data_IF_437702961599
#
_entry.id   IF_437702961599
#
_cell.length_a   1.000
_cell.length_b   1.000
_cell.length_c   1.000
_cell.angle_alpha   90.00
_cell.angle_beta   90.00
_cell.angle_gamma   90.00
#
_symmetry.space_group_name_H-M   'P 1'
#
loop_
_entity.id
_entity.type
_entity.pdbx_description
1 polymer ?
#
# COMPACT_ATOMS: atom_id res chain seq x y z
N UNK A 1 42.06 55.50 29.68
CA UNK A 1 41.24 54.44 29.71
C UNK A 1 40.23 54.76 28.89
N UNK A 2 40.12 54.21 28.43
CA UNK A 2 39.00 54.15 26.82
C UNK A 2 37.70 53.37 26.97
N UNK A 3 37.07 54.95 26.81
CA UNK A 3 35.35 54.47 26.82
C UNK A 3 35.29 53.00 25.89
N UNK A 4 34.38 51.94 26.06
CA UNK A 4 34.28 51.22 24.86
C UNK A 4 32.76 51.70 24.67
N UNK A 5 32.34 51.79 23.15
CA UNK A 5 31.53 52.45 22.27
C UNK A 5 30.67 50.77 22.61
N UNK A 6 29.22 50.69 22.74
CA UNK A 6 28.48 49.70 22.39
C UNK A 6 27.81 49.37 21.11
N UNK A 7 27.79 48.78 20.07
CA UNK A 7 26.91 48.42 18.75
C UNK A 7 25.73 48.05 19.24
N UNK A 8 24.88 48.54 18.59
CA UNK A 8 23.76 48.03 18.50
C UNK A 8 23.26 46.82 17.96
N UNK A 9 22.71 45.71 18.82
CA UNK A 9 22.49 44.40 18.02
C UNK A 9 21.24 44.86 16.90
N UNK A 10 21.29 44.00 15.67
CA UNK A 10 20.18 44.00 14.79
C UNK A 10 19.47 42.84 15.21
N UNK A 11 18.17 42.42 15.71
CA UNK A 11 17.59 41.32 15.63
C UNK A 11 17.16 40.96 14.40
N UNK A 12 17.62 40.10 13.86
CA UNK A 12 17.16 39.69 12.79
C UNK A 12 15.54 38.84 13.22
N UNK A 13 14.89 38.64 12.25
CA UNK A 13 13.60 38.37 12.52
C UNK A 13 13.98 37.00 11.87
N UNK A 14 14.34 35.81 12.20
CA UNK A 14 13.95 34.23 11.45
C UNK A 14 12.76 34.15 11.21
N UNK A 15 12.67 34.19 9.80
CA UNK A 15 11.48 33.90 9.40
C UNK A 15 10.81 32.42 9.49
N UNK A 16 10.07 32.24 10.03
CA UNK A 16 9.56 30.68 10.83
C UNK A 16 9.93 29.70 9.68
N UNK A 17 10.70 28.67 9.44
CA UNK A 17 11.14 27.67 8.39
C UNK A 17 9.50 27.31 8.22
N UNK A 18 8.98 27.09 6.95
CA UNK A 18 8.23 26.21 6.79
C UNK A 18 8.31 25.03 7.40
N UNK A 19 7.57 23.95 7.87
CA UNK A 19 7.40 22.85 8.29
C UNK A 19 7.67 21.98 6.80
N UNK A 20 9.13 21.28 6.47
CA UNK A 20 9.46 20.29 6.03
C UNK A 20 8.64 19.35 5.87
N UNK A 21 7.74 19.32 5.17
CA UNK A 21 6.80 17.76 4.70
C UNK A 21 7.91 17.08 4.44
N UNK A 22 8.29 15.61 4.64
CA UNK A 22 8.77 14.78 3.48
C UNK A 22 8.03 14.07 3.24
N UNK A 23 8.13 13.56 1.72
CA UNK A 23 7.25 13.12 0.76
C UNK A 23 7.74 12.18 0.63
N UNK A 24 6.28 10.71 0.45
CA UNK A 24 7.01 9.71 0.34
C UNK A 24 6.81 9.16 -1.46
N UNK A 25 8.54 8.71 -1.59
CA UNK A 25 8.32 8.36 -2.78
C UNK A 25 7.77 7.02 -3.40
N UNK A 26 7.12 6.94 -4.60
CA UNK A 26 6.29 5.95 -5.21
C UNK A 26 7.23 4.50 -4.94
N UNK A 27 8.46 4.79 -5.65
CA UNK A 27 8.95 3.58 -5.46
C UNK A 27 9.43 3.32 -4.20
N UNK A 28 9.09 3.47 -2.87
CA UNK A 28 9.48 3.21 -1.89
C UNK A 28 8.23 2.18 -1.34
N UNK A 29 9.06 1.01 -1.31
CA UNK A 29 8.46 -0.14 -0.78
C UNK A 29 8.22 0.31 0.75
N UNK A 30 6.84 0.58 1.18
CA UNK A 30 6.75 1.59 2.66
C UNK A 30 6.81 -0.17 3.47
N UNK A 31 5.90 -0.70 3.27
CA UNK A 31 6.12 -2.01 4.38
C UNK A 31 4.68 -3.02 3.80
N UNK A 32 5.54 -4.56 4.10
CA UNK A 32 5.02 -5.42 3.92
C UNK A 32 4.48 -6.24 5.48
N UNK A 33 3.02 -6.27 5.75
CA UNK A 33 2.43 -6.79 6.89
C UNK A 33 1.83 -7.99 6.61
N UNK A 34 2.35 -9.43 6.90
CA UNK A 34 1.30 -10.46 6.96
C UNK A 34 0.28 -10.95 7.73
N UNK A 35 -0.79 -11.55 7.72
CA UNK A 35 -2.38 -12.03 8.24
C UNK A 35 -1.44 -13.40 9.01
N UNK A 36 -1.81 -12.98 10.19
CA UNK A 36 -1.71 -14.12 11.25
C UNK A 36 -2.79 -15.18 11.02
N UNK A 37 -2.83 -16.71 11.04
CA UNK A 37 -3.97 -17.25 11.60
C UNK A 37 -5.50 -17.04 12.15
N UNK A 38 -5.61 -16.23 13.07
CA UNK A 38 -6.63 -15.57 13.91
C UNK A 38 -7.22 -13.99 13.35
N UNK A 39 -5.89 -13.94 12.22
CA UNK A 39 -6.59 -12.12 11.55
C UNK A 39 -8.10 -12.50 11.02
N UNK A 40 -8.46 -13.09 10.69
CA UNK A 40 -10.09 -13.51 9.84
C UNK A 40 -10.33 -15.00 9.85
N UNK A 41 -11.75 -15.17 9.65
CA UNK A 41 -11.90 -16.42 9.44
C UNK A 41 -11.80 -17.14 8.38
N UNK A 42 -10.94 -18.01 7.91
CA UNK A 42 -9.97 -18.59 7.09
C UNK A 42 -10.18 -19.95 6.78
N UNK A 43 -10.45 -20.68 5.05
CA UNK A 43 -10.08 -21.97 4.48
C UNK A 43 -8.82 -21.87 4.01
N UNK A 44 -8.31 -23.24 3.78
CA UNK A 44 -7.04 -23.40 2.51
C UNK A 44 -7.22 -23.42 1.55
N UNK A 45 -6.75 -22.29 0.87
CA UNK A 45 -6.66 -22.06 -0.40
C UNK A 45 -5.64 -22.81 -1.38
N UNK A 46 -6.06 -23.29 -2.42
CA UNK A 46 -4.91 -23.16 -4.01
C UNK A 46 -4.58 -22.12 -4.48
N UNK A 47 -3.12 -22.43 -5.31
CA UNK A 47 -2.40 -21.09 -5.90
C UNK A 47 -3.10 -20.78 -7.44
N UNK A 48 -3.52 -21.99 -7.93
CA UNK A 48 -4.11 -21.87 -9.26
C UNK A 48 -4.86 -20.61 -9.42
N UNK A 49 -5.94 -20.84 -8.43
CA UNK A 49 -7.26 -20.05 -8.37
C UNK A 49 -6.66 -18.66 -7.89
N UNK A 50 -5.95 -18.27 -7.35
CA UNK A 50 -5.42 -17.63 -6.57
C UNK A 50 -5.07 -16.42 -7.81
N UNK A 51 -3.89 -17.51 -8.95
CA UNK A 51 -2.87 -16.54 -9.64
C UNK A 51 -4.29 -15.95 -10.77
N UNK A 52 -5.64 -16.62 -11.16
CA UNK A 52 -6.43 -16.26 -12.17
C UNK A 52 -7.09 -14.94 -12.00
N UNK A 53 -7.59 -15.37 -10.13
CA UNK A 53 -8.21 -14.20 -9.97
C UNK A 53 -7.95 -12.69 -9.08
N UNK A 54 -6.16 -13.05 -9.53
CA UNK A 54 -5.26 -11.93 -9.09
C UNK A 54 -5.16 -11.12 -10.44
N UNK A 55 -5.01 -11.66 -11.83
CA UNK A 55 -4.55 -11.43 -12.82
C UNK A 55 -5.69 -10.70 -13.42
N UNK A 56 -7.30 -11.00 -12.94
CA UNK A 56 -8.17 -10.38 -13.20
C UNK A 56 -8.53 -9.22 -12.38
N UNK A 57 -8.15 -8.92 -10.97
CA UNK A 57 -8.67 -8.00 -10.60
C UNK A 57 -7.53 -6.92 -10.96
N UNK A 58 -6.10 -7.10 -11.06
CA UNK A 58 -4.77 -6.16 -11.67
C UNK A 58 -5.71 -5.44 -13.09
N UNK A 59 -6.18 -6.65 -13.93
CA UNK A 59 -6.60 -6.15 -14.96
C UNK A 59 -7.87 -5.17 -15.03
N UNK A 60 -8.42 -5.25 -13.78
CA UNK A 60 -9.66 -4.20 -13.61
C UNK A 60 -8.88 -2.75 -12.90
N UNK A 61 -7.67 -2.37 -12.73
CA UNK A 61 -7.67 -1.76 -12.42
C UNK A 61 -6.68 -0.94 -13.56
N UNK A 62 -6.66 -1.29 -14.51
CA UNK A 62 -5.87 -0.39 -15.78
C UNK A 62 -6.34 0.41 -15.98
N UNK A 63 -5.17 1.61 -16.01
CA UNK A 63 -5.61 2.91 -16.32
C UNK A 63 -6.69 3.81 -15.03
N UNK A 64 -6.70 2.87 -13.75
CA UNK A 64 -7.07 3.61 -12.99
C UNK A 64 -5.79 3.99 -12.10
N UNK A 65 -6.26 5.54 -11.54
CA UNK A 65 -5.04 6.53 -10.81
C UNK A 65 -5.90 6.58 -9.02
N UNK A 66 -4.93 6.77 -8.17
CA UNK A 66 -5.71 6.72 -6.95
C UNK A 66 -5.53 7.83 -5.96
N UNK A 67 -5.68 8.73 -5.66
CA UNK A 67 -5.31 9.77 -5.15
C UNK A 67 -5.74 9.91 -3.23
N UNK A 68 -6.10 10.77 -2.95
CA UNK A 68 -6.48 10.81 -1.05
C UNK A 68 -7.50 11.33 -1.28
N UNK A 69 -8.81 11.07 -1.97
CA UNK A 69 -10.14 12.09 -2.20
C UNK A 69 -10.44 10.84 -2.76
N UNK A 70 -9.92 9.53 -3.38
CA UNK A 70 -10.51 8.12 -4.17
C UNK A 70 -10.88 7.51 -3.08
N UNK A 71 -12.03 6.81 -3.34
CA UNK A 71 -12.42 5.60 -2.59
C UNK A 71 -11.76 4.47 -2.82
N UNK A 72 -11.34 3.78 -2.09
CA UNK A 72 -10.93 2.63 -1.80
C UNK A 72 -11.95 1.48 -2.81
N UNK A 73 -10.86 0.33 -3.54
CA UNK A 73 -10.93 -0.66 -4.53
C UNK A 73 -10.96 -1.78 -3.85
N UNK A 74 -12.18 -1.98 -3.73
CA UNK A 74 -12.54 -3.48 -3.32
C UNK A 74 -13.56 -4.49 -3.73
N UNK A 75 -12.59 -5.45 -4.27
CA UNK A 75 -13.46 -6.51 -5.20
C UNK A 75 -13.34 -7.87 -3.92
N UNK A 76 -14.33 -8.45 -4.01
CA UNK A 76 -14.68 -10.26 -3.42
C UNK A 76 -14.65 -11.24 -4.96
N UNK A 77 -13.63 -11.94 -4.28
CA UNK A 77 -14.00 -13.27 -5.59
C UNK A 77 -14.54 -14.54 -4.66
N UNK A 78 -15.66 -15.05 -5.63
CA UNK A 78 -15.77 -16.42 -4.71
C UNK A 78 -16.02 -17.50 -6.04
N UNK A 79 -14.93 -18.29 -5.99
CA UNK A 79 -14.73 -19.63 -6.63
C UNK A 79 -16.46 -20.42 -6.84
N UNK A 80 -17.02 -20.97 -7.71
CA UNK A 80 -18.14 -21.90 -7.72
C UNK A 80 -17.68 -22.80 -7.64
N UNK A 81 -16.74 -23.47 -7.97
CA UNK A 81 -16.33 -25.01 -8.25
C UNK A 81 -15.93 -25.19 -6.68
N UNK A 82 -14.81 -24.56 -5.89
CA UNK A 82 -13.85 -24.39 -5.24
C UNK A 82 -14.31 -24.45 -3.61
N UNK A 83 -15.80 -23.08 -3.93
CA UNK A 83 -16.19 -22.01 -2.80
C UNK A 83 -14.88 -21.59 -2.25
N UNK A 84 -13.50 -21.54 -2.85
CA UNK A 84 -12.81 -20.40 -2.33
C UNK A 84 -12.89 -18.85 -2.42
N UNK A 85 -12.40 -17.90 -1.34
CA UNK A 85 -12.66 -16.58 -1.56
C UNK A 85 -11.52 -15.90 -1.40
N UNK A 86 -11.47 -14.97 -2.03
CA UNK A 86 -10.65 -13.96 -2.03
C UNK A 86 -11.10 -12.52 -2.06
N UNK A 87 -10.31 -11.78 -1.03
CA UNK A 87 -10.77 -10.19 -0.82
C UNK A 87 -9.60 -9.91 -1.31
N UNK A 88 -9.66 -8.37 -2.25
CA UNK A 88 -8.69 -7.47 -2.96
C UNK A 88 -9.26 -6.28 -2.25
N UNK A 89 -7.91 -5.20 -1.79
CA UNK A 89 -8.63 -4.33 -1.54
C UNK A 89 -7.26 -2.97 -2.13
N UNK A 90 -7.57 -1.88 -2.49
CA UNK A 90 -6.46 -1.08 -2.72
C UNK A 90 -6.82 0.01 -2.31
N UNK A 91 -5.87 1.22 -1.33
CA UNK A 91 -6.18 1.89 -1.14
C UNK A 91 -5.25 2.99 -0.73
N UNK A 92 -5.64 4.27 -0.94
CA UNK A 92 -4.85 5.33 -0.84
C UNK A 92 -4.40 5.57 1.17
N UNK A 93 -3.22 5.30 1.40
CA UNK A 93 -2.37 5.52 2.90
C UNK A 93 -3.38 6.43 3.73
N UNK A 94 -3.80 6.75 4.90
CA UNK A 94 -4.33 7.89 5.32
C UNK A 94 -2.75 8.65 5.78
N UNK A 95 -2.99 9.92 5.64
CA UNK A 95 -2.27 11.18 5.79
C UNK A 95 -0.56 10.66 4.82
N UNK A 96 -0.70 10.46 4.08
CA UNK A 96 0.65 9.74 2.88
C UNK A 96 0.45 11.04 1.89
N UNK A 97 1.49 11.62 2.26
CA UNK A 97 1.99 12.86 1.46
C UNK A 97 3.20 12.13 0.43
N UNK A 98 2.80 13.15 -0.82
CA UNK A 98 3.50 12.59 -2.17
C UNK A 98 3.54 13.73 -2.85
N UNK A 99 4.99 14.18 -3.98
CA UNK A 99 5.18 14.76 -4.30
C UNK A 99 4.01 15.36 -5.76
N UNK A 100 3.53 14.26 -6.16
CA UNK A 100 2.61 13.55 -7.57
C UNK A 100 1.33 13.84 -6.52
N UNK A 101 0.33 13.92 -7.36
CA UNK A 101 -1.36 14.11 -7.23
C UNK A 101 -2.07 12.86 -7.24
N UNK A 102 -1.58 11.66 -8.01
CA UNK A 102 -2.63 10.32 -7.91
C UNK A 102 -1.23 9.72 -8.12
N UNK A 103 -1.80 8.11 -8.05
CA UNK A 103 -0.50 7.19 -8.41
C UNK A 103 -1.50 6.12 -8.73
N UNK A 104 -0.69 5.23 -10.36
CA UNK A 104 -1.61 4.36 -11.19
C UNK A 104 -1.12 3.00 -10.35
N UNK A 105 -2.64 2.43 -10.46
CA UNK A 105 -2.56 0.77 -9.88
C UNK A 105 -1.97 -0.23 -10.28
N UNK A 106 -1.57 -0.35 -11.58
CA UNK A 106 -1.00 -1.43 -11.78
C UNK A 106 0.67 -1.45 -12.07
N UNK A 107 1.21 -0.36 -12.16
CA UNK A 107 3.06 -0.18 -12.31
C UNK A 107 2.71 0.79 -10.90
N UNK A 108 2.49 0.90 -9.33
CA UNK A 108 2.79 1.52 -8.88
C UNK A 108 4.06 2.39 -8.52
N UNK A 109 5.21 1.62 -9.33
CA UNK A 109 6.52 2.49 -8.95
C UNK A 109 6.94 3.05 -10.30
N UNK A 110 6.18 2.93 -11.53
CA UNK A 110 6.34 3.32 -13.25
C UNK A 110 7.73 2.60 -13.38
N UNK A 111 8.44 1.54 -13.03
CA UNK A 111 9.51 1.04 -13.72
C UNK A 111 9.32 -0.53 -14.09
N UNK A 112 7.81 -0.72 -14.32
CA UNK A 112 7.31 -1.69 -14.56
C UNK A 112 7.43 -3.04 -13.77
N UNK A 113 7.73 -2.82 -12.47
CA UNK A 113 8.04 -3.70 -11.34
C UNK A 113 8.62 -3.13 -10.24
N UNK A 114 8.18 -3.79 -8.75
CA UNK A 114 6.80 -4.81 -8.98
C UNK A 114 5.64 -3.92 -9.49
N UNK A 115 4.78 -4.85 -10.41
CA UNK A 115 3.23 -4.70 -11.40
C UNK A 115 2.50 -4.72 -9.71
N UNK A 116 0.94 -4.92 -9.95
CA UNK A 116 0.38 -5.04 -9.35
C UNK A 116 -0.10 -6.48 -8.99
N UNK A 117 0.49 -7.38 -10.04
CA UNK A 117 0.13 -9.04 -9.92
C UNK A 117 1.49 -9.60 -9.11
N UNK A 118 2.83 -8.69 -9.11
CA UNK A 118 3.70 -9.39 -8.33
C UNK A 118 3.71 -8.93 -6.97
N UNK A 119 2.97 -7.72 -6.70
CA UNK A 119 2.60 -7.11 -5.35
C UNK A 119 2.01 -8.41 -4.63
N UNK A 120 0.56 -8.19 -5.25
CA UNK A 120 -0.03 -9.69 -4.73
C UNK A 120 0.47 -11.27 -4.55
N UNK A 121 1.03 -11.09 -5.82
CA UNK A 121 1.48 -12.49 -5.20
C UNK A 121 3.02 -12.33 -4.53
N UNK A 122 3.46 -11.60 -4.30
CA UNK A 122 4.59 -11.54 -3.00
C UNK A 122 3.85 -11.59 -2.11
N UNK A 123 2.63 -10.63 -1.25
CA UNK A 123 1.91 -11.00 -0.52
C UNK A 123 1.59 -12.47 0.05
N UNK A 124 0.81 -13.05 -1.00
CA UNK A 124 0.57 -15.00 -1.13
C UNK A 124 1.38 -15.83 -0.62
N UNK A 125 2.73 -15.76 -0.94
CA UNK A 125 3.82 -16.45 -0.96
C UNK A 125 4.20 -16.74 -0.29
N UNK A 126 5.24 -14.99 0.13
CA UNK A 126 5.99 -15.07 0.77
C UNK A 126 5.50 -14.75 2.39
N UNK A 127 4.12 -14.65 2.57
CA UNK A 127 3.35 -14.37 3.99
C UNK A 127 3.39 -15.79 4.14
N UNK A 128 3.30 -16.55 5.69
CA UNK A 128 3.04 -17.54 6.09
C UNK A 128 3.93 -18.50 5.28
N UNK A 129 5.43 -18.82 4.69
CA UNK A 129 5.57 -19.84 3.87
C UNK A 129 5.46 -21.16 4.47
N UNK A 130 5.39 -21.34 5.71
CA UNK A 130 5.16 -22.69 6.65
C UNK A 130 4.24 -22.78 6.92
N UNK A 131 2.86 -21.89 6.50
CA UNK A 131 1.37 -22.19 7.04
C UNK A 131 0.79 -21.48 6.03
N UNK A 132 -0.62 -21.53 6.13
CA UNK A 132 -2.01 -21.02 5.70
C UNK A 132 -1.57 -19.71 4.66
N UNK A 133 -1.39 -20.16 3.51
CA UNK A 133 -1.08 -18.69 2.40
C UNK A 133 -2.40 -17.91 2.70
N UNK A 134 -2.43 -16.70 3.88
CA UNK A 134 -3.61 -15.84 4.06
C UNK A 134 -3.62 -14.48 3.15
N UNK A 135 -1.93 -14.32 3.00
CA UNK A 135 -1.97 -12.65 2.09
C UNK A 135 -1.50 -11.54 3.55
N UNK A 136 -1.87 -10.93 2.95
CA UNK A 136 -0.97 -9.58 3.71
C UNK A 136 -1.56 -8.20 3.04
N UNK A 137 -0.68 -7.23 3.94
CA UNK A 137 -1.07 -6.00 2.92
C UNK A 137 0.46 -5.76 2.59
N UNK A 138 0.51 -4.95 1.26
CA UNK A 138 2.18 -4.07 1.52
C UNK A 138 2.13 -2.93 0.17
N UNK A 139 2.51 -1.87 0.87
CA UNK A 139 2.37 -0.28 0.57
C UNK A 139 3.69 0.19 -0.56
N UNK A 140 3.21 0.75 -1.31
CA UNK A 140 4.04 1.20 -2.43
C UNK A 140 3.77 2.46 -2.37
N UNK A 141 4.45 3.18 -2.41
CA UNK A 141 4.23 5.55 -2.09
C UNK A 141 3.16 5.33 -1.10
N UNK A 142 1.80 5.83 -1.60
CA UNK A 142 1.30 6.22 -0.52
C UNK A 142 -0.52 5.61 -1.43
N UNK A 143 -0.46 3.99 -2.20
CA UNK A 143 -1.05 2.80 -2.08
C UNK A 143 -0.74 1.57 -1.39
N UNK A 144 -1.55 1.61 -0.41
CA UNK A 144 -1.53 -0.08 0.03
C UNK A 144 -2.56 -1.09 -1.00
N UNK A 145 -2.24 -2.09 -1.09
CA UNK A 145 -2.42 -3.23 -1.89
C UNK A 145 -2.87 -4.46 -0.98
N UNK A 146 -3.87 -4.52 0.03
CA UNK A 146 -4.32 -6.06 0.78
C UNK A 146 -4.85 -7.08 0.17
N UNK A 147 -4.76 -8.11 0.65
CA UNK A 147 -5.11 -9.31 0.02
C UNK A 147 -5.15 -10.35 1.01
N UNK A 148 -6.60 -10.79 1.07
CA UNK A 148 -6.90 -11.91 2.27
C UNK A 148 -7.55 -13.75 1.05
N UNK A 149 -6.44 -13.92 1.20
CA UNK A 149 -6.93 -15.36 0.59
C UNK A 149 -8.09 -16.26 1.62
N UNK A 150 -8.73 -16.93 0.68
CA UNK A 150 -9.23 -18.17 1.84
C UNK A 150 -10.61 -17.53 2.78
N UNK A 151 -10.80 -16.62 2.47
CA UNK A 151 -11.60 -15.42 3.05
C UNK A 151 -13.09 -16.31 3.84
N UNK A 152 -13.32 -16.26 5.17
CA UNK A 152 -14.86 -17.03 5.45
C UNK A 152 -15.64 -16.09 6.24
N UNK A 153 -15.07 -14.70 6.74
CA UNK A 153 -16.07 -13.61 6.95
C UNK A 153 -14.48 -13.18 7.98
N UNK A 154 -14.97 -11.97 8.69
CA UNK A 154 -14.52 -11.78 10.08
C UNK A 154 -14.67 -12.67 11.47
N UNK A 155 -13.82 -12.21 12.18
CA UNK A 155 -13.75 -13.79 12.92
C UNK A 155 -14.58 -13.05 14.53
#
# INVERSE_FOLDING_TARGET
MTLRSSVPATTSTAAGAEPIQFTTPFADTGRADCYDTDSFSHEDTTSDVFIEVTERFCKSLEGIELDSDSDDIYELYKDSASGEQYVYTVSWVDGCVTDRKSQELTDPTEMGSPNCKEIFGSSYHFCNEDGPRLGGTTQFGCVQYDVKAGWTGES
#
